data_IF_814296225060
#
_entry.id   IF_814296225060
#
_cell.length_a   1.000
_cell.length_b   1.000
_cell.length_c   1.000
_cell.angle_alpha   90.00
_cell.angle_beta   90.00
_cell.angle_gamma   90.00
#
_symmetry.space_group_name_H-M   'P 1'
#
loop_
_entity.id
_entity.type
_entity.pdbx_description
1 polymer ?
#
# COMPACT_ATOMS: atom_id res chain seq x y z
N UNK A 1 -10.94 25.25 66.61
CA UNK A 1 -10.57 24.50 67.68
C UNK A 1 -10.83 23.12 67.03
N UNK A 2 -9.74 22.23 66.28
CA UNK A 2 -9.61 21.07 65.27
C UNK A 2 -10.20 20.62 64.59
N UNK A 3 -10.22 19.95 63.39
CA UNK A 3 -8.85 19.85 62.36
C UNK A 3 -9.79 19.16 61.05
N UNK A 4 -8.83 19.96 60.46
CA UNK A 4 -9.41 19.30 58.58
C UNK A 4 -8.40 18.01 58.59
N UNK A 5 -9.09 16.92 58.01
CA UNK A 5 -8.50 15.59 57.06
C UNK A 5 -9.34 15.78 56.13
N UNK A 6 -9.10 16.63 54.74
CA UNK A 6 -9.20 16.10 53.45
C UNK A 6 -8.66 14.90 53.44
N UNK A 7 -8.88 13.84 53.16
CA UNK A 7 -8.10 12.44 52.23
C UNK A 7 -8.58 12.91 51.21
N UNK A 8 -7.40 13.15 50.32
CA UNK A 8 -7.11 13.60 48.98
C UNK A 8 -7.07 11.96 48.95
N UNK A 9 -7.37 11.00 48.23
CA UNK A 9 -7.17 9.80 47.33
C UNK A 9 -6.30 10.31 46.30
N UNK A 10 -4.92 9.72 46.22
CA UNK A 10 -4.00 10.21 44.82
C UNK A 10 -4.30 8.61 44.31
N UNK A 11 -5.12 8.42 43.38
CA UNK A 11 -5.23 7.21 42.54
C UNK A 11 -3.98 7.61 41.26
N UNK A 12 -3.16 7.14 41.33
CA UNK A 12 -2.50 6.90 40.78
C UNK A 12 -2.68 6.57 39.05
N UNK A 13 -2.94 7.43 38.11
CA UNK A 13 -3.18 6.53 36.86
C UNK A 13 -2.45 6.25 36.11
N UNK A 14 -1.54 4.87 36.73
CA UNK A 14 -0.71 4.18 35.82
C UNK A 14 -1.51 3.74 34.85
N UNK A 15 -2.03 4.26 33.96
CA UNK A 15 -2.71 3.94 32.34
C UNK A 15 -1.19 3.40 32.16
N UNK A 16 -0.92 2.00 31.70
CA UNK A 16 0.58 1.16 31.62
C UNK A 16 -0.15 1.76 29.65
N UNK A 17 1.24 2.37 29.32
CA UNK A 17 1.50 2.39 28.03
C UNK A 17 1.40 0.94 27.71
N UNK A 18 0.59 0.18 27.78
CA UNK A 18 0.32 -1.04 26.75
C UNK A 18 1.78 -0.75 25.87
N UNK A 19 2.67 -1.66 24.92
CA UNK A 19 3.77 -1.18 24.64
C UNK A 19 2.59 -1.86 23.30
N UNK A 20 2.82 0.13 22.11
CA UNK A 20 1.91 -0.18 21.02
C UNK A 20 2.39 -1.45 20.48
N UNK A 21 1.89 -2.54 20.85
CA UNK A 21 2.92 -3.73 19.65
C UNK A 21 2.92 -3.50 18.51
N UNK A 22 4.29 -3.62 17.81
CA UNK A 22 3.85 -3.31 16.25
C UNK A 22 3.65 -4.40 15.39
N UNK A 23 2.22 -3.65 14.87
CA UNK A 23 1.18 -4.52 14.22
C UNK A 23 2.12 -5.19 12.87
N UNK A 24 2.03 -6.38 12.36
CA UNK A 24 2.82 -6.72 12.04
C UNK A 24 2.96 -6.53 10.44
N UNK A 25 3.95 -5.82 9.90
CA UNK A 25 3.76 -5.38 8.77
C UNK A 25 2.85 -5.96 7.73
N UNK A 26 2.26 -7.66 7.83
CA UNK A 26 1.62 -7.96 7.13
C UNK A 26 0.68 -8.96 8.47
N UNK A 27 -0.65 -8.85 8.37
CA UNK A 27 -0.97 -9.91 9.06
C UNK A 27 -0.54 -11.08 8.75
N UNK A 28 -0.04 -11.67 7.65
CA UNK A 28 0.20 -12.74 7.06
C UNK A 28 1.15 -13.49 7.03
N UNK A 29 1.65 -14.29 7.35
CA UNK A 29 2.92 -14.85 7.04
C UNK A 29 3.35 -15.07 5.54
N UNK A 30 2.43 -15.50 4.90
CA UNK A 30 1.96 -15.79 3.20
C UNK A 30 2.31 -14.26 2.27
N UNK A 31 3.08 -13.14 3.30
CA UNK A 31 3.02 -12.38 2.26
C UNK A 31 4.19 -11.43 1.82
N UNK A 32 5.01 -11.91 0.49
CA UNK A 32 6.07 -11.15 -0.02
C UNK A 32 5.92 -9.78 0.18
N UNK A 33 7.08 -8.74 0.92
CA UNK A 33 7.24 -7.46 0.86
C UNK A 33 7.84 -7.16 -0.61
N UNK A 34 6.84 -5.73 -1.21
CA UNK A 34 7.46 -5.36 -2.47
C UNK A 34 8.24 -4.37 -2.20
N UNK A 35 7.49 -3.18 -1.42
CA UNK A 35 8.50 -2.16 -1.16
C UNK A 35 7.70 -1.62 0.60
N UNK A 36 8.19 -1.31 1.23
CA UNK A 36 8.28 -0.90 2.48
C UNK A 36 8.41 0.71 2.36
N UNK A 37 9.39 1.22 2.05
CA UNK A 37 9.90 2.70 1.36
C UNK A 37 11.01 3.18 2.68
N UNK A 38 11.18 2.02 3.53
CA UNK A 38 12.46 2.14 4.50
C UNK A 38 14.19 2.47 4.08
N UNK A 39 13.98 1.89 2.16
CA UNK A 39 15.08 1.93 1.66
C UNK A 39 14.73 2.77 0.41
N UNK A 40 15.94 3.44 -0.47
CA UNK A 40 15.74 4.27 -1.26
C UNK A 40 15.50 3.67 -2.56
N UNK A 41 13.90 3.45 -2.68
CA UNK A 41 13.63 2.90 -3.93
C UNK A 41 12.88 4.36 -4.90
N UNK A 42 13.31 4.29 -6.14
CA UNK A 42 12.74 5.71 -6.82
C UNK A 42 11.43 5.32 -7.94
N UNK A 43 10.17 6.18 -6.63
CA UNK A 43 9.27 5.79 -7.35
C UNK A 43 8.95 7.15 -8.10
N UNK A 44 8.12 7.16 -8.75
CA UNK A 44 7.26 8.21 -9.50
C UNK A 44 6.13 8.33 -10.06
N UNK A 45 5.75 9.71 -10.77
CA UNK A 45 4.14 10.03 -10.99
C UNK A 45 4.33 10.12 -12.45
N UNK A 46 3.50 9.61 -13.15
CA UNK A 46 3.09 9.75 -14.50
C UNK A 46 1.75 10.06 -14.59
N UNK A 47 1.40 11.63 -15.32
CA UNK A 47 0.13 11.99 -15.64
C UNK A 47 0.23 12.58 -17.03
N UNK A 48 -0.66 13.15 -17.59
CA UNK A 48 -1.28 13.51 -18.97
C UNK A 48 -0.92 14.89 -18.84
N UNK A 49 0.66 15.40 -19.10
CA UNK A 49 0.63 16.78 -18.80
C UNK A 49 0.19 17.87 -19.78
N UNK A 50 -1.28 18.58 -18.92
CA UNK A 50 -2.00 19.69 -19.56
C UNK A 50 -1.90 21.01 -18.62
N UNK A 51 -1.53 22.26 -19.45
CA UNK A 51 -0.78 22.88 -18.70
C UNK A 51 -1.20 23.40 -17.18
N UNK A 52 -2.08 22.77 -16.18
CA UNK A 52 -2.32 23.05 -14.78
C UNK A 52 -2.21 21.77 -13.98
N UNK A 53 -1.54 20.77 -14.72
CA UNK A 53 -1.25 19.32 -14.15
C UNK A 53 0.04 19.42 -13.62
N UNK A 54 -0.24 19.24 -12.37
CA UNK A 54 1.48 19.11 -11.29
C UNK A 54 1.15 18.11 -10.57
N UNK A 55 2.31 17.32 -9.59
CA UNK A 55 2.02 16.58 -9.52
C UNK A 55 3.28 15.91 -8.90
N UNK A 56 3.85 15.03 -7.72
CA UNK A 56 4.69 14.76 -7.13
C UNK A 56 4.66 13.16 -6.32
N UNK A 57 5.92 12.52 -5.99
CA UNK A 57 5.70 11.32 -5.46
C UNK A 57 6.86 11.33 -4.36
N UNK A 58 6.85 11.52 -2.81
CA UNK A 58 8.60 11.75 -2.01
C UNK A 58 8.21 10.63 -0.94
N UNK A 59 9.60 10.10 -0.30
CA UNK A 59 9.38 9.43 0.79
C UNK A 59 9.35 9.94 1.70
N UNK A 60 8.64 10.32 2.79
CA UNK A 60 8.74 11.28 4.21
C UNK A 60 8.13 10.47 5.43
N UNK A 61 8.88 10.61 6.58
CA UNK A 61 9.04 10.43 7.68
C UNK A 61 7.69 10.53 8.14
N UNK A 62 6.66 10.40 9.05
CA UNK A 62 5.84 10.64 9.63
C UNK A 62 5.45 10.11 11.06
N UNK A 63 5.39 10.47 11.91
CA UNK A 63 4.99 10.28 13.28
C UNK A 63 3.54 10.27 13.39
N UNK A 64 2.53 9.49 13.60
CA UNK A 64 2.88 8.41 13.17
C UNK A 64 2.37 7.71 12.23
N UNK A 65 3.20 6.61 11.63
CA UNK A 65 3.07 5.96 10.37
C UNK A 65 1.93 4.62 10.53
N UNK A 66 1.63 3.88 9.75
CA UNK A 66 1.17 2.58 10.17
C UNK A 66 1.63 1.31 10.57
N UNK A 67 2.35 1.54 10.99
CA UNK A 67 3.73 0.77 12.11
C UNK A 67 4.66 1.62 12.29
N UNK A 68 4.55 1.40 13.36
CA UNK A 68 5.48 2.11 14.62
C UNK A 68 6.85 2.14 13.85
N UNK A 69 7.50 1.15 13.29
CA UNK A 69 9.10 0.84 13.74
C UNK A 69 9.11 0.91 12.20
N UNK A 70 8.55 1.19 11.11
CA UNK A 70 8.52 1.19 9.82
C UNK A 70 7.88 3.00 9.52
N UNK A 71 8.64 4.07 9.75
CA UNK A 71 8.48 5.24 9.84
C UNK A 71 8.24 6.09 8.23
N UNK A 72 8.83 5.51 7.43
CA UNK A 72 9.01 6.22 5.90
C UNK A 72 7.89 5.52 5.02
N UNK A 73 7.23 6.19 4.62
CA UNK A 73 6.42 5.94 3.65
C UNK A 73 6.09 6.95 2.41
N UNK A 74 5.38 6.53 1.33
CA UNK A 74 5.37 7.13 0.02
C UNK A 74 4.07 8.67 0.20
N UNK A 75 4.18 9.23 0.30
CA UNK A 75 3.64 10.82 0.41
C UNK A 75 3.20 10.87 -1.83
N UNK A 76 2.16 10.72 -1.61
CA UNK A 76 2.01 11.44 -3.28
C UNK A 76 0.74 12.87 -3.44
N UNK A 77 0.89 13.28 -4.09
CA UNK A 77 0.54 14.50 -4.64
C UNK A 77 -0.07 14.64 -6.14
N UNK A 78 -1.41 15.01 -6.15
CA UNK A 78 -1.17 15.22 -7.33
C UNK A 78 -2.81 16.35 -7.80
N UNK A 79 -2.40 17.40 -8.45
CA UNK A 79 -3.08 18.75 -8.81
C UNK A 79 -3.20 18.43 -10.29
N UNK A 80 -4.31 18.81 -10.77
CA UNK A 80 -4.74 18.88 -12.26
C UNK A 80 -6.01 18.55 -12.80
N UNK A 81 -6.43 18.92 -14.02
CA UNK A 81 -8.14 18.97 -14.46
C UNK A 81 -8.56 17.39 -14.54
N UNK A 82 -9.75 17.92 -14.03
CA UNK A 82 -10.93 16.94 -13.74
C UNK A 82 -10.88 16.03 -15.37
N UNK A 83 -11.24 15.02 -15.73
CA UNK A 83 -10.90 13.61 -15.07
C UNK A 83 -9.46 13.01 -15.30
N UNK A 84 -8.48 13.77 -15.16
CA UNK A 84 -7.13 12.92 -15.77
C UNK A 84 -7.32 12.32 -14.46
N UNK A 85 -6.82 11.02 -14.75
CA UNK A 85 -5.93 10.00 -13.49
C UNK A 85 -4.57 10.05 -14.03
N UNK A 86 -3.96 9.59 -13.16
CA UNK A 86 -2.52 9.53 -13.13
C UNK A 86 -1.90 8.16 -12.50
N UNK A 87 -0.61 7.93 -12.69
CA UNK A 87 -0.06 6.43 -12.23
C UNK A 87 0.99 6.86 -11.19
N UNK A 88 0.96 5.89 -10.11
CA UNK A 88 2.16 6.09 -9.63
C UNK A 88 3.27 4.70 -9.31
N UNK A 89 4.39 4.76 -10.06
CA UNK A 89 5.45 3.42 -10.57
C UNK A 89 6.41 3.38 -9.47
N UNK A 90 7.00 2.39 -9.55
CA UNK A 90 8.46 2.32 -9.52
C UNK A 90 9.70 2.83 -10.85
N UNK A 91 10.62 3.10 -10.70
CA UNK A 91 11.37 3.04 -11.93
C UNK A 91 11.47 2.03 -12.18
N UNK A 92 11.55 1.04 -12.14
CA UNK A 92 11.86 -1.03 -12.24
C UNK A 92 10.71 -1.51 -11.86
N UNK A 93 9.92 -2.21 -12.49
CA UNK A 93 8.48 -3.01 -12.09
C UNK A 93 8.89 -3.96 -11.36
N UNK A 94 8.38 -4.25 -10.16
CA UNK A 94 8.62 -5.83 -9.91
C UNK A 94 8.37 -6.67 -10.18
N UNK A 95 8.87 -8.13 -10.41
CA UNK A 95 8.66 -9.01 -10.69
C UNK A 95 8.39 -9.72 -9.73
N UNK A 96 6.78 -10.55 -9.65
CA UNK A 96 6.84 -11.17 -8.61
C UNK A 96 6.22 -12.64 -8.91
N UNK A 97 7.25 -13.73 -8.23
CA UNK A 97 7.47 -15.08 -8.35
C UNK A 97 6.61 -15.77 -7.61
N UNK A 98 6.07 -16.95 -8.45
CA UNK A 98 5.05 -17.74 -8.10
C UNK A 98 3.45 -17.26 -8.36
N UNK A 99 2.18 -18.37 -7.66
CA UNK A 99 0.95 -17.99 -8.24
C UNK A 99 0.54 -16.80 -7.18
N UNK A 100 0.20 -15.66 -7.47
CA UNK A 100 0.19 -14.82 -6.83
C UNK A 100 -1.71 -14.33 -6.46
N UNK A 101 -1.79 -14.86 -5.14
CA UNK A 101 -3.53 -14.89 -4.57
C UNK A 101 -4.27 -13.33 -4.67
N UNK A 102 -3.09 -12.56 -3.62
CA UNK A 102 -3.66 -11.27 -3.70
C UNK A 102 -2.10 -9.82 -4.01
N UNK A 103 -2.57 -8.97 -4.00
CA UNK A 103 -1.79 -7.83 -3.90
C UNK A 103 -2.22 -7.04 -2.56
N UNK A 104 -1.20 -6.31 -1.89
CA UNK A 104 -1.82 -6.14 -0.10
C UNK A 104 -1.02 -4.98 -0.20
N UNK A 105 -1.67 -3.79 0.38
CA UNK A 105 -1.19 -2.72 1.17
C UNK A 105 -1.63 -1.77 1.84
N UNK A 106 -0.90 -0.65 2.43
CA UNK A 106 -1.75 0.12 3.32
C UNK A 106 -1.68 1.81 2.85
N UNK A 107 -3.31 2.40 2.74
CA UNK A 107 -3.18 3.84 2.88
C UNK A 107 -3.65 4.98 3.45
N UNK A 108 -3.48 5.87 3.33
CA UNK A 108 -3.96 6.76 4.55
C UNK A 108 -4.28 7.82 3.57
N UNK A 109 -5.94 7.01 4.02
CA UNK A 109 -6.83 8.47 3.35
C UNK A 109 -7.58 9.47 4.39
N UNK A 110 -7.73 10.65 3.27
CA UNK A 110 -8.13 11.71 3.54
C UNK A 110 -9.33 11.93 3.78
N UNK A 111 -10.26 10.98 3.24
CA UNK A 111 -11.62 11.31 3.92
C UNK A 111 -12.24 11.65 2.13
N UNK A 112 -11.77 11.48 1.38
CA UNK A 112 -11.67 11.59 -0.62
C UNK A 112 -12.43 10.53 -1.30
N UNK A 113 -13.31 10.54 -1.96
CA UNK A 113 -13.42 9.17 -2.77
C UNK A 113 -12.75 9.20 -4.06
N UNK A 114 -11.43 9.34 -3.72
CA UNK A 114 -10.41 9.21 -5.08
C UNK A 114 -10.02 7.34 -5.07
N UNK A 115 -10.14 6.47 -6.55
CA UNK A 115 -10.04 5.73 -6.30
C UNK A 115 -8.59 5.47 -7.00
N UNK A 116 -8.40 4.25 -5.98
CA UNK A 116 -6.57 3.39 -6.12
C UNK A 116 -6.95 2.01 -6.80
N UNK A 117 -6.21 1.88 -7.69
CA UNK A 117 -6.62 0.77 -8.81
C UNK A 117 -4.80 0.27 -9.04
N UNK A 118 -4.58 -1.22 -8.84
CA UNK A 118 -3.64 -1.67 -9.11
C UNK A 118 -2.66 -2.22 -10.86
N UNK A 119 -2.20 -1.63 -11.05
CA UNK A 119 -1.61 -1.77 -12.66
C UNK A 119 -0.73 -3.34 -12.35
N UNK A 120 -0.76 -4.41 -12.89
CA UNK A 120 0.23 -5.58 -12.92
C UNK A 120 0.36 -6.01 -14.94
N UNK A 121 1.46 -6.41 -15.11
CA UNK A 121 1.65 -7.05 -16.33
C UNK A 121 1.52 -8.93 -16.16
N UNK A 122 0.87 -9.12 -16.87
CA UNK A 122 0.10 -10.84 -16.83
C UNK A 122 1.46 -11.45 -17.50
N UNK A 123 1.59 -12.68 -17.98
CA UNK A 123 2.73 -13.60 -17.95
C UNK A 123 2.56 -13.21 -19.95
N UNK A 124 1.18 -12.49 -20.50
CA UNK A 124 1.23 -12.49 -21.88
C UNK A 124 1.92 -11.11 -22.44
N UNK A 125 2.26 -10.28 -21.34
CA UNK A 125 2.70 -9.20 -21.56
C UNK A 125 1.41 -7.80 -21.87
N UNK A 126 0.35 -8.52 -21.01
CA UNK A 126 -0.76 -7.67 -21.32
C UNK A 126 -1.35 -6.65 -19.68
N UNK A 127 -0.95 -5.46 -20.06
CA UNK A 127 -0.90 -4.58 -18.65
C UNK A 127 -3.08 -4.59 -18.19
N UNK A 128 -2.99 -5.43 -17.01
CA UNK A 128 -4.54 -4.92 -16.04
C UNK A 128 -4.58 -3.91 -15.25
N UNK A 129 -5.65 -3.35 -15.17
CA UNK A 129 -5.75 -2.48 -14.05
C UNK A 129 -7.31 -3.68 -13.29
N UNK A 130 -6.66 -3.70 -12.04
CA UNK A 130 -7.54 -4.36 -11.16
C UNK A 130 -7.69 -3.63 -10.37
N UNK A 131 -9.64 -3.22 -9.84
CA UNK A 131 -9.84 -2.06 -8.90
C UNK A 131 -9.74 -2.89 -8.06
N UNK A 132 -8.92 -1.37 -7.11
CA UNK A 132 -8.46 -1.93 -5.70
C UNK A 132 -9.77 -1.46 -4.82
N UNK A 133 -9.58 -0.03 -3.86
CA UNK A 133 -9.82 0.59 -2.84
C UNK A 133 -10.64 1.93 -3.33
N UNK A 134 -11.84 2.55 -2.26
CA UNK A 134 -11.77 4.59 -2.56
C UNK A 134 -11.50 4.69 -1.27
N UNK A 135 -10.23 6.21 -1.62
CA UNK A 135 -9.77 6.73 0.01
C UNK A 135 -11.07 7.29 0.41
N UNK A 136 -12.13 7.16 0.52
CA UNK A 136 -13.08 7.70 1.53
C UNK A 136 -12.98 7.42 2.85
N UNK A 137 -12.08 7.25 3.58
CA UNK A 137 -11.85 7.00 4.81
C UNK A 137 -10.32 8.05 5.66
N UNK A 138 -10.81 8.29 6.73
CA UNK A 138 -9.24 8.81 7.22
C UNK A 138 -8.65 8.07 8.19
N UNK A 139 -7.06 8.19 8.30
CA UNK A 139 -6.64 7.10 8.60
C UNK A 139 -6.08 6.28 7.96
N UNK A 140 -4.81 5.35 8.43
CA UNK A 140 -4.55 4.30 8.22
C UNK A 140 -5.32 3.14 7.91
N UNK A 141 -5.41 2.61 6.08
CA UNK A 141 -6.10 0.75 6.69
C UNK A 141 -5.17 0.31 5.27
N UNK A 142 -5.13 -1.39 5.84
CA UNK A 142 -5.11 -2.09 5.13
C UNK A 142 -6.03 -2.78 3.73
N UNK A 143 -5.48 -3.10 1.99
CA UNK A 143 -6.20 -3.70 1.92
C UNK A 143 -5.33 -4.75 1.13
N UNK A 144 -6.11 -5.80 0.53
CA UNK A 144 -6.15 -6.98 0.06
C UNK A 144 -7.22 -6.62 -0.94
N UNK A 145 -6.13 -7.28 -2.25
CA UNK A 145 -6.93 -6.71 -3.77
C UNK A 145 -6.77 -8.55 -4.50
N UNK A 146 -7.31 -9.24 -4.50
CA UNK A 146 -7.67 -10.21 -4.90
C UNK A 146 -7.24 -10.31 -6.65
N UNK A 147 -6.33 -11.30 -7.18
CA UNK A 147 -5.79 -11.38 -8.51
C UNK A 147 -6.80 -11.93 -9.12
N UNK A 148 -8.03 -11.20 -10.12
CA UNK A 148 -8.86 -12.20 -10.94
C UNK A 148 -8.65 -13.28 -11.62
N UNK A 149 -8.80 -14.29 -11.64
CA UNK A 149 -8.73 -15.44 -12.84
C UNK A 149 -8.34 -14.98 -14.30
N UNK A 150 -8.63 -14.08 -14.68
CA UNK A 150 -8.33 -13.62 -16.06
C UNK A 150 -7.02 -13.26 -16.04
N UNK A 151 -6.73 -12.61 -15.31
CA UNK A 151 -4.94 -12.19 -15.34
C UNK A 151 -4.41 -13.43 -15.67
N UNK A 152 -3.79 -13.59 -16.37
CA UNK A 152 -3.27 -15.01 -16.60
C UNK A 152 -1.60 -15.19 -15.84
N UNK A 153 -1.36 -15.93 -14.78
CA UNK A 153 -0.01 -15.93 -14.36
C UNK A 153 0.53 -16.75 -14.69
N UNK A 154 0.88 -17.69 -15.75
CA UNK A 154 0.98 -18.93 -16.22
C UNK A 154 1.04 -19.10 -17.37
N UNK A 155 2.08 -19.24 -18.48
CA UNK A 155 2.23 -19.75 -19.68
C UNK A 155 1.51 -21.13 -19.84
N UNK A 156 0.62 -21.37 -20.52
CA UNK A 156 -0.20 -23.03 -20.91
C UNK A 156 1.11 -23.79 -21.80
N UNK A 157 2.05 -23.01 -22.11
CA UNK A 157 3.03 -23.93 -23.60
C UNK A 157 4.47 -23.36 -22.96
N UNK A 158 4.95 -22.73 -22.35
CA UNK A 158 6.19 -22.07 -21.84
C UNK A 158 6.50 -22.81 -20.03
N UNK A 159 7.32 -23.62 -19.79
CA UNK A 159 7.87 -24.21 -18.33
C UNK A 159 8.77 -23.03 -18.22
N UNK A 160 8.40 -22.56 -17.23
CA UNK A 160 10.00 -21.49 -16.33
C UNK A 160 9.31 -20.23 -16.12
N UNK A 161 8.27 -19.69 -17.03
CA UNK A 161 7.55 -18.42 -16.61
C UNK A 161 6.26 -18.38 -15.98
N UNK A 162 6.26 -17.90 -14.49
CA UNK A 162 4.98 -18.33 -13.49
C UNK A 162 5.64 -17.12 -12.96
N UNK A 163 4.21 -16.32 -13.08
CA UNK A 163 4.16 -14.75 -11.88
C UNK A 163 3.55 -13.35 -12.89
N UNK A 164 3.81 -12.49 -11.65
CA UNK A 164 3.38 -11.31 -12.76
C UNK A 164 4.40 -10.09 -12.91
N UNK A 165 3.99 -9.16 -13.15
CA UNK A 165 5.03 -8.04 -13.02
C UNK A 165 4.20 -6.89 -12.21
N UNK A 166 4.27 -6.51 -11.13
CA UNK A 166 3.75 -5.04 -10.33
C UNK A 166 4.30 -3.83 -11.08
N UNK A 167 3.39 -3.39 -11.36
CA UNK A 167 3.62 -2.25 -12.38
C UNK A 167 3.71 -0.92 -11.73
N UNK A 168 2.56 -0.82 -10.29
CA UNK A 168 2.00 0.35 -9.54
C UNK A 168 0.49 0.47 -9.42
N UNK A 169 0.63 1.58 -9.50
CA UNK A 169 -0.82 2.22 -8.88
C UNK A 169 -1.63 3.01 -10.21
N UNK A 170 -2.77 2.76 -10.59
CA UNK A 170 -3.32 4.23 -10.77
C UNK A 170 -4.36 4.58 -10.29
N UNK A 171 -4.30 6.20 -9.98
CA UNK A 171 -5.24 6.63 -8.91
C UNK A 171 -6.09 7.27 -10.15
N UNK A 172 -7.46 7.55 -9.56
CA UNK A 172 -8.84 8.34 -10.63
C UNK A 172 -9.05 9.22 -8.97
N UNK A 173 -8.80 10.64 -9.63
CA UNK A 173 -9.05 11.57 -8.34
C UNK A 173 -11.24 11.59 -8.76
N UNK A 174 -11.60 12.00 -7.26
CA UNK A 174 -12.91 11.93 -7.06
C UNK A 174 -12.93 13.39 -8.05
N UNK A 175 -14.09 13.67 -8.16
CA UNK A 175 -14.81 14.93 -9.32
C UNK A 175 -15.58 15.62 -8.43
N UNK A 176 -15.43 16.75 -9.17
CA UNK A 176 -16.12 17.90 -7.49
C UNK A 176 -15.08 18.94 -7.85
N UNK A 177 -13.95 18.98 -8.16
CA UNK A 177 -13.02 20.39 -7.65
C UNK A 177 -12.24 20.08 -8.88
N UNK A 178 -11.92 21.53 -9.29
CA UNK A 178 -11.34 22.39 -10.70
C UNK A 178 -10.17 23.11 -10.02
N UNK A 179 -9.14 22.99 -10.00
CA UNK A 179 -8.37 21.72 -10.69
C UNK A 179 -8.31 20.56 -9.10
N UNK A 180 -8.74 19.34 -9.44
CA UNK A 180 -8.60 18.00 -8.75
C UNK A 180 -7.31 18.48 -7.62
N UNK A 181 -7.54 18.15 -6.63
CA UNK A 181 -6.31 18.18 -5.98
C UNK A 181 -6.55 16.69 -4.63
N UNK A 182 -5.59 15.23 -5.30
CA UNK A 182 -5.62 13.95 -4.91
C UNK A 182 -4.11 14.09 -4.02
N UNK A 183 -4.18 13.70 -2.51
CA UNK A 183 -3.21 13.67 -1.84
C UNK A 183 -3.48 12.40 -0.65
N UNK A 184 -2.63 11.43 -0.67
CA UNK A 184 -2.40 10.47 0.37
C UNK A 184 -0.98 9.49 0.51
N UNK A 185 -1.35 8.87 1.12
CA UNK A 185 0.24 8.16 1.82
C UNK A 185 -0.20 6.63 1.43
N UNK A 186 0.89 5.62 0.61
CA UNK A 186 0.88 4.46 0.19
C UNK A 186 2.43 3.64 1.58
N UNK A 187 2.15 2.55 2.02
CA UNK A 187 2.72 2.21 2.82
C UNK A 187 3.11 0.34 2.41
N UNK A 188 3.94 -0.30 2.64
CA UNK A 188 4.35 -1.60 3.12
C UNK A 188 2.61 -2.79 2.29
N UNK A 189 3.51 -2.13 0.63
CA UNK A 189 3.14 -2.95 -0.37
C UNK A 189 3.26 -4.25 -0.47
N UNK A 190 2.75 -5.44 -0.34
CA UNK A 190 3.30 -6.78 -0.72
C UNK A 190 2.22 -7.96 -1.37
N UNK A 191 2.56 -9.04 -2.05
CA UNK A 191 1.97 -9.98 -2.35
C UNK A 191 1.78 -11.51 -1.53
N UNK A 192 0.55 -11.68 -1.89
CA UNK A 192 0.29 -12.98 -1.15
C UNK A 192 0.69 -14.30 -2.05
N UNK A 193 1.17 -15.02 -2.18
CA UNK A 193 1.81 -16.10 -2.75
C UNK A 193 1.16 -17.58 -2.23
N UNK A 194 0.05 -18.11 -3.27
CA UNK A 194 -0.29 -18.97 -2.77
C UNK A 194 0.45 -20.58 -2.52
N UNK A 195 0.39 -20.93 -0.82
CA UNK A 195 0.89 -21.94 -0.28
C UNK A 195 1.45 -23.31 -1.37
N UNK A 196 0.26 -23.89 -2.72
CA UNK A 196 0.86 -24.37 -3.27
C UNK A 196 1.91 -24.76 -4.24
N UNK A 197 2.55 -23.47 -4.68
CA UNK A 197 3.53 -22.72 -5.32
C UNK A 197 4.63 -22.56 -4.81
N UNK A 198 4.60 -22.84 -3.05
CA UNK A 198 6.33 -22.43 -2.37
C UNK A 198 6.95 -23.80 -2.84
N UNK A 199 8.24 -23.54 -3.13
CA UNK A 199 9.24 -24.24 -3.51
C UNK A 199 9.00 -24.70 -1.40
N UNK A 200 9.04 -26.09 -1.37
CA UNK A 200 9.70 -26.70 0.23
C UNK A 200 10.81 -26.18 0.48
N UNK A 201 10.87 -25.24 1.82
CA UNK A 201 12.11 -26.04 2.68
C UNK A 201 13.14 -26.29 2.45
N UNK A 202 14.26 -26.31 1.98
CA UNK A 202 15.63 -27.44 2.22
C UNK A 202 15.39 -27.84 3.40
N UNK A 203 15.26 -27.08 4.26
CA UNK A 203 15.36 -27.49 5.82
C UNK A 203 14.32 -29.41 6.52
N UNK A 204 13.15 -29.33 5.07
CA UNK A 204 13.05 -31.00 5.36
C UNK A 204 13.19 -31.99 4.77
N UNK A 205 14.18 -31.94 3.82
CA UNK A 205 15.06 -33.07 3.27
C UNK A 205 16.22 -33.96 4.09
N UNK A 206 16.30 -33.28 5.11
CA UNK A 206 17.25 -34.00 6.13
C UNK A 206 17.14 -35.07 7.03
#
# INVERSE_FOLDING_TARGET
MYARIKTILFLLLMAGLAPVMAEPAFPDPHNVLIADFETQGAWQIHFRTLSEASGYVRIEDLDPGPIVEAPAYLHIRFRGPEPTGFRIQPKQPFALEGYIESLDFWAYGTGRPDQVDLEVLDQNDRLHRIRGTSLEFTGWRHFQVRIPPAVQQRAVHILGRNGLQFRGFFVQPAAGQTPADCRFHLDQIGARVWDYYQAPAMTDML
#
